data_IF_117007824040
#
_entry.id   IF_117007824040
#
_cell.length_a   1.000
_cell.length_b   1.000
_cell.length_c   1.000
_cell.angle_alpha   90.00
_cell.angle_beta   90.00
_cell.angle_gamma   90.00
#
_symmetry.space_group_name_H-M   'P 1'
#
loop_
_entity.id
_entity.type
_entity.pdbx_description
1 polymer ?
#
# COMPACT_ATOMS: atom_id res chain seq x y z
N UNK A 1 -6.28 -7.19 -4.64
CA UNK A 1 -5.73 -6.92 -3.57
C UNK A 1 -4.27 -6.11 -3.91
N UNK A 2 -4.11 -5.22 -3.00
CA UNK A 2 -2.75 -4.63 -3.24
C UNK A 2 -1.41 -5.58 -2.61
N UNK A 3 -0.22 -5.71 -2.71
CA UNK A 3 0.21 -6.60 -2.04
C UNK A 3 0.93 -5.86 -0.92
N UNK A 4 1.25 -5.84 0.32
CA UNK A 4 2.10 -4.83 1.25
C UNK A 4 3.54 -5.00 0.90
N UNK A 5 3.41 -7.01 1.88
CA UNK A 5 4.37 -7.42 1.87
C UNK A 5 3.97 -8.88 1.78
N UNK A 6 5.10 -9.86 1.11
CA UNK A 6 5.47 -10.86 0.37
C UNK A 6 6.36 -11.16 1.43
N UNK A 7 6.92 -12.19 2.21
CA UNK A 7 7.98 -12.88 2.73
C UNK A 7 8.33 -14.21 2.82
N UNK A 8 9.38 -14.69 1.65
CA UNK A 8 9.70 -15.85 1.59
C UNK A 8 11.19 -15.90 1.67
N UNK A 9 11.36 -16.69 3.01
CA UNK A 9 12.77 -16.91 4.56
C UNK A 9 12.78 -15.36 4.02
N UNK A 10 14.43 -15.14 3.99
CA UNK A 10 14.98 -14.52 3.69
C UNK A 10 14.41 -12.69 2.49
N UNK A 11 13.61 -13.39 1.29
CA UNK A 11 13.57 -12.40 0.67
C UNK A 11 12.37 -12.17 1.41
N UNK A 12 12.12 -10.38 0.62
CA UNK A 12 10.74 -9.41 0.70
C UNK A 12 10.79 -9.27 -0.56
N UNK A 13 9.50 -8.98 -0.53
CA UNK A 13 8.84 -8.25 -1.64
C UNK A 13 7.52 -7.39 -1.39
N UNK A 14 7.25 -6.28 -2.18
CA UNK A 14 5.95 -5.53 -1.91
C UNK A 14 5.48 -4.61 -3.31
N UNK A 15 4.43 -5.11 -3.71
CA UNK A 15 4.06 -5.24 -4.63
C UNK A 15 2.52 -3.51 -5.31
N UNK A 16 3.29 -2.00 -4.64
CA UNK A 16 2.40 -1.36 -5.23
C UNK A 16 1.48 -0.94 -6.49
N UNK A 17 0.63 -0.72 -6.52
CA UNK A 17 -0.32 -0.51 -7.66
C UNK A 17 -0.89 1.11 -7.76
N UNK A 18 -0.68 1.75 -8.63
CA UNK A 18 -1.06 2.80 -8.74
C UNK A 18 -1.38 3.29 -10.08
N UNK A 19 -2.42 4.06 -10.35
CA UNK A 19 -2.95 3.94 -11.83
C UNK A 19 -4.19 2.87 -12.11
N UNK A 20 -5.59 2.94 -11.99
CA UNK A 20 -6.32 2.12 -12.92
C UNK A 20 -7.44 2.57 -13.66
N UNK A 21 -7.44 2.09 -14.89
CA UNK A 21 -8.54 2.28 -15.82
C UNK A 21 -9.00 0.86 -16.61
N UNK A 22 -10.37 1.14 -17.18
CA UNK A 22 -10.78 0.78 -17.73
C UNK A 22 -10.23 -0.30 -18.80
N UNK A 23 -9.03 0.18 -19.29
CA UNK A 23 -8.23 -0.38 -20.22
C UNK A 23 -7.10 0.63 -20.71
N UNK A 24 -6.02 -0.22 -20.98
CA UNK A 24 -4.43 0.22 -20.53
C UNK A 24 -4.28 1.69 -21.29
N UNK A 25 -5.28 1.94 -22.57
CA UNK A 25 -4.80 3.23 -23.31
C UNK A 25 -5.56 4.58 -22.23
N UNK A 26 -6.23 3.88 -21.18
CA UNK A 26 -6.92 5.39 -20.65
C UNK A 26 -5.99 5.27 -19.43
N UNK A 27 -4.70 5.04 -18.91
CA UNK A 27 -4.29 5.34 -17.81
C UNK A 27 -3.14 6.39 -18.49
N UNK A 28 -3.07 7.01 -17.69
CA UNK A 28 -2.97 8.80 -17.53
C UNK A 28 -1.35 9.01 -16.86
N UNK A 29 -0.59 10.01 -17.63
CA UNK A 29 0.91 10.40 -17.14
C UNK A 29 1.01 10.70 -15.80
N UNK A 30 0.07 10.94 -15.15
CA UNK A 30 -0.01 11.09 -13.67
C UNK A 30 0.03 10.11 -12.79
N UNK A 31 -0.64 8.82 -13.41
CA UNK A 31 -0.46 7.25 -12.58
C UNK A 31 0.83 6.96 -12.90
N UNK A 32 1.78 7.04 -13.60
CA UNK A 32 2.88 6.69 -14.16
C UNK A 32 3.76 7.49 -13.18
N UNK A 33 3.72 8.74 -12.69
CA UNK A 33 4.19 9.69 -11.99
C UNK A 33 3.83 9.55 -10.55
N UNK A 34 2.43 9.07 -10.15
CA UNK A 34 2.37 8.48 -8.68
C UNK A 34 3.00 6.83 -8.78
N UNK A 35 3.20 6.27 -9.51
CA UNK A 35 3.52 4.88 -9.02
C UNK A 35 5.14 4.88 -9.45
N UNK A 36 5.78 5.45 -9.59
CA UNK A 36 7.19 6.20 -9.48
C UNK A 36 7.90 6.54 -8.25
N UNK A 37 6.77 7.60 -7.81
CA UNK A 37 6.63 8.39 -6.25
C UNK A 37 6.72 7.37 -5.22
N UNK A 38 5.99 6.18 -5.23
CA UNK A 38 5.36 5.28 -4.50
C UNK A 38 6.45 3.94 -4.75
N UNK A 39 7.06 3.64 -5.54
CA UNK A 39 8.25 2.65 -5.87
C UNK A 39 9.46 3.34 -5.26
N UNK A 40 9.54 4.71 -5.17
CA UNK A 40 10.88 5.71 -4.49
C UNK A 40 10.65 5.27 -3.07
N UNK A 41 9.29 5.60 -2.51
CA UNK A 41 9.34 5.43 -1.13
C UNK A 41 9.88 3.95 -0.78
N UNK A 42 8.64 2.77 -1.22
CA UNK A 42 9.20 1.49 -0.80
C UNK A 42 10.27 0.95 -0.99
N UNK A 43 11.35 1.76 -1.89
CA UNK A 43 12.61 1.08 -1.71
C UNK A 43 13.37 1.44 -0.52
N UNK A 44 13.13 2.78 -1.01
CA UNK A 44 13.20 3.80 0.96
C UNK A 44 13.56 2.92 2.03
N UNK A 45 12.17 2.52 2.23
CA UNK A 45 11.38 2.07 3.26
C UNK A 45 12.05 0.60 3.31
N UNK A 46 12.04 -0.11 2.33
CA UNK A 46 13.10 -1.74 2.25
C UNK A 46 14.59 -1.38 2.43
N UNK A 47 15.08 -0.41 2.21
CA UNK A 47 16.65 -0.11 2.63
C UNK A 47 16.90 -0.18 4.01
N UNK A 48 15.78 -0.14 4.72
CA UNK A 48 16.24 0.06 6.57
C UNK A 48 16.30 -1.25 6.74
N UNK A 49 16.12 -2.37 6.40
CA UNK A 49 15.83 -3.61 6.93
C UNK A 49 16.43 -4.73 5.34
N UNK A 50 16.70 -4.14 4.34
CA UNK A 50 17.27 -4.92 3.47
C UNK A 50 19.64 -4.82 3.80
N UNK A 51 19.74 -5.77 3.21
CA UNK A 51 21.11 -6.17 2.80
C UNK A 51 21.30 -5.03 1.73
N UNK A 52 22.52 -4.11 1.99
CA UNK A 52 22.87 -3.17 0.95
C UNK A 52 23.06 -4.05 -0.57
N UNK A 53 22.24 -3.24 -1.45
CA UNK A 53 22.51 -3.39 -2.67
C UNK A 53 21.42 -4.24 -3.08
N UNK A 54 20.80 -4.82 -1.92
CA UNK A 54 19.87 -6.15 -2.59
C UNK A 54 18.40 -5.40 -3.11
N UNK A 55 18.28 -4.39 -2.60
CA UNK A 55 17.10 -3.99 -2.88
C UNK A 55 17.15 -3.17 -4.75
N UNK A 56 15.59 -4.19 -5.16
CA UNK A 56 15.63 -4.15 -6.67
C UNK A 56 14.45 -3.79 -6.91
N UNK A 57 14.07 -2.97 -8.52
CA UNK A 57 12.89 -2.92 -9.19
C UNK A 57 12.76 -4.09 -9.82
N UNK A 58 11.95 -5.03 -9.55
CA UNK A 58 11.68 -6.20 -10.30
C UNK A 58 10.93 -5.68 -12.02
N UNK A 59 9.62 -5.10 -11.60
CA UNK A 59 9.20 -4.07 -12.58
C UNK A 59 8.39 -2.90 -12.00
N UNK A 60 8.14 -1.57 -12.93
CA UNK A 60 8.41 -0.64 -12.80
C UNK A 60 6.93 -0.63 -13.95
N UNK A 61 6.17 0.00 -13.03
CA UNK A 61 4.83 0.69 -13.95
C UNK A 61 4.12 -0.59 -14.93
N UNK A 62 4.81 -1.60 -14.60
CA UNK A 62 3.97 -2.93 -15.68
C UNK A 62 2.33 -2.92 -15.47
N UNK A 63 2.02 -2.83 -16.95
CA UNK A 63 0.60 -2.63 -17.18
C UNK A 63 -0.02 -4.26 -17.09
N UNK A 64 -0.89 -4.03 -15.89
CA UNK A 64 -1.87 -5.63 -15.50
C UNK A 64 -2.95 -5.76 -16.06
N UNK A 65 -3.55 -6.26 -17.06
CA UNK A 65 -4.93 -6.18 -17.57
C UNK A 65 -5.84 -7.34 -17.09
N UNK A 66 -6.89 -6.92 -16.40
CA UNK A 66 -8.14 -8.03 -16.08
C UNK A 66 -9.38 -7.84 -16.62
N UNK A 67 -10.58 -8.74 -16.95
CA UNK A 67 -11.54 -8.70 -17.27
C UNK A 67 -11.96 -7.01 -16.77
N UNK A 68 -12.33 -6.28 -17.92
CA UNK A 68 -13.00 -4.65 -17.83
C UNK A 68 -12.29 -3.53 -16.92
N UNK A 69 -10.67 -4.22 -16.60
CA UNK A 69 -9.88 -3.60 -15.95
C UNK A 69 -8.31 -3.80 -16.25
N UNK A 70 -7.31 -2.31 -16.38
CA UNK A 70 -6.13 -2.39 -16.62
C UNK A 70 -5.46 -1.69 -15.28
N UNK A 71 -4.17 -2.46 -14.51
CA UNK A 71 -3.68 -1.72 -13.39
C UNK A 71 -2.13 -1.12 -13.73
N UNK A 72 -1.33 -0.03 -13.41
CA UNK A 72 0.35 0.24 -13.34
C UNK A 72 0.27 -0.65 -11.94
N UNK A 73 0.94 -1.76 -12.11
CA UNK A 73 1.62 -2.61 -10.39
C UNK A 73 3.38 -2.21 -11.10
N UNK A 74 3.53 -2.11 -9.98
CA UNK A 74 5.48 -2.73 -9.41
C UNK A 74 5.44 -2.95 -8.61
N UNK A 75 6.89 -4.00 -8.67
CA UNK A 75 6.93 -4.83 -7.45
C UNK A 75 8.45 -4.37 -7.40
N UNK A 76 8.66 -3.95 -5.91
CA UNK A 76 10.39 -3.70 -5.34
C UNK A 76 10.59 -5.23 -4.35
N UNK A 77 11.70 -5.71 -4.72
CA UNK A 77 12.44 -6.86 -3.93
C UNK A 77 13.55 -6.31 -2.91
N UNK A 78 13.70 -7.01 -1.96
CA UNK A 78 15.29 -7.19 -1.08
C UNK A 78 15.44 -8.27 -0.23
N UNK A 79 16.64 -8.47 0.30
CA UNK A 79 17.40 -9.53 1.20
C UNK A 79 16.94 -9.07 2.43
N UNK A 80 16.37 -9.63 3.40
CA UNK A 80 16.55 -8.73 4.63
C UNK A 80 17.37 -9.15 5.39
N UNK A 81 18.12 -8.42 6.10
CA UNK A 81 19.61 -8.22 7.02
C UNK A 81 19.06 -9.61 8.09
N UNK A 82 20.14 -10.46 8.15
CA UNK A 82 20.23 -11.31 9.44
C UNK A 82 19.29 -10.51 10.61
N UNK A 83 19.08 -10.79 11.45
CA UNK A 83 18.65 -10.39 12.88
C UNK A 83 17.59 -9.44 13.08
N UNK A 84 17.23 -8.76 11.55
CA UNK A 84 15.89 -7.77 11.74
C UNK A 84 14.64 -8.96 12.37
N UNK A 85 13.86 -8.40 12.97
CA UNK A 85 13.07 -8.47 13.50
C UNK A 85 11.65 -8.62 12.65
N UNK A 86 10.53 -8.84 13.20
CA UNK A 86 9.23 -8.49 12.34
C UNK A 86 8.78 -7.36 12.91
N UNK A 87 9.47 -6.70 14.03
CA UNK A 87 9.42 -5.62 14.52
C UNK A 87 9.77 -4.38 14.04
N UNK A 88 10.88 -4.72 13.34
CA UNK A 88 12.23 -3.97 12.67
C UNK A 88 11.40 -3.65 11.41
N UNK A 89 11.16 -4.89 10.58
CA UNK A 89 10.57 -5.01 9.51
C UNK A 89 9.31 -3.69 9.52
N UNK A 90 8.19 -4.02 10.38
CA UNK A 90 6.85 -3.59 10.47
C UNK A 90 7.34 -1.87 10.16
N UNK A 91 8.10 -1.53 11.85
CA UNK A 91 8.42 -0.37 12.02
C UNK A 91 9.08 0.61 10.08
N UNK A 92 9.88 -0.27 9.54
CA UNK A 92 10.60 0.65 8.33
C UNK A 92 9.29 0.83 6.95
N UNK A 93 8.62 0.02 7.43
CA UNK A 93 7.60 -0.16 6.08
C UNK A 93 6.35 0.26 6.28
N UNK A 94 5.47 0.04 7.46
CA UNK A 94 4.72 0.73 7.68
C UNK A 94 3.91 1.88 8.62
N UNK A 95 3.22 2.91 8.22
CA UNK A 95 1.87 2.05 7.08
C UNK A 95 2.29 1.77 5.35
N UNK A 96 2.04 0.95 4.76
CA UNK A 96 1.89 1.16 3.35
C UNK A 96 2.33 2.22 2.72
N UNK A 97 3.15 3.16 1.73
CA UNK A 97 3.51 3.58 0.90
C UNK A 97 2.26 4.42 0.37
N UNK A 98 2.12 3.49 -0.26
CA UNK A 98 1.19 3.69 -1.19
C UNK A 98 -0.50 4.39 -0.59
N UNK A 99 -1.00 4.30 0.70
CA UNK A 99 -2.00 4.78 1.44
C UNK A 99 -1.18 6.04 3.01
N UNK A 100 -0.64 6.33 2.90
CA UNK A 100 0.56 6.90 3.55
C UNK A 100 0.70 8.52 2.41
N UNK A 101 1.72 8.41 2.07
CA UNK A 101 2.08 9.32 0.92
C UNK A 101 3.81 10.04 1.56
N UNK A 102 4.37 10.37 0.70
CA UNK A 102 5.96 10.75 0.83
C UNK A 102 6.09 12.29 1.33
N UNK A 103 7.16 12.42 2.05
CA UNK A 103 8.05 12.01 3.05
C UNK A 103 6.95 11.32 4.38
N UNK A 104 6.95 10.06 4.33
CA UNK A 104 5.88 9.25 5.61
C UNK A 104 5.75 10.01 6.91
N UNK A 105 6.96 10.46 7.44
CA UNK A 105 6.76 10.87 8.65
C UNK A 105 5.96 12.64 8.74
N UNK A 106 5.83 13.01 7.48
CA UNK A 106 5.00 14.42 7.17
C UNK A 106 3.95 13.88 7.21
N UNK A 107 3.60 13.47 5.65
CA UNK A 107 2.38 12.68 5.67
C UNK A 107 1.61 12.24 6.86
N UNK A 108 1.77 11.31 7.91
CA UNK A 108 1.36 10.73 9.04
C UNK A 108 1.17 11.96 9.94
N UNK A 109 1.75 12.99 10.05
CA UNK A 109 1.29 14.30 11.21
C UNK A 109 0.22 14.80 10.10
N UNK A 110 -0.43 15.11 8.84
CA UNK A 110 -0.98 15.84 8.25
C UNK A 110 -2.39 14.83 7.99
N UNK A 111 -2.38 13.95 8.14
CA UNK A 111 -2.92 13.08 8.31
C UNK A 111 -3.90 12.87 9.41
N UNK A 112 -2.71 12.76 10.99
CA UNK A 112 -3.62 12.76 11.92
C UNK A 112 -3.69 13.87 12.48
N UNK A 113 -3.70 14.96 12.05
CA UNK A 113 -4.33 16.60 12.24
C UNK A 113 -5.42 16.80 11.87
N UNK A 114 -5.47 16.21 10.61
CA UNK A 114 -6.80 16.56 9.30
C UNK A 114 -7.90 15.10 9.82
N UNK A 115 -7.54 14.11 9.66
CA UNK A 115 -8.49 13.48 9.93
C UNK A 115 -9.11 13.02 11.52
N UNK A 116 -10.22 13.52 11.64
CA UNK A 116 -11.28 13.00 12.77
C UNK A 116 -10.89 11.85 13.60
N UNK A 117 -11.00 10.90 12.47
CA UNK A 117 -11.13 9.44 13.25
C UNK A 117 -10.65 8.73 12.92
N UNK A 118 -9.91 7.63 13.76
CA UNK A 118 -8.85 6.47 13.33
C UNK A 118 -8.99 6.10 12.13
N UNK A 119 -7.86 5.64 11.35
CA UNK A 119 -8.48 4.47 9.95
C UNK A 119 -8.64 2.70 10.45
N UNK A 120 -8.73 2.72 11.54
CA UNK A 120 -8.49 1.14 11.91
C UNK A 120 -7.68 -0.05 10.89
N UNK A 121 -8.81 -1.21 10.34
CA UNK A 121 -8.26 -2.04 9.84
C UNK A 121 -8.27 -1.03 8.34
N UNK A 122 -8.68 0.00 8.03
CA UNK A 122 -8.64 0.65 6.64
C UNK A 122 -6.69 1.19 6.48
N UNK A 123 -6.20 1.33 5.43
CA UNK A 123 -5.13 1.20 5.10
C UNK A 123 -3.94 0.75 6.18
N UNK A 124 -4.73 -0.72 6.62
CA UNK A 124 -3.49 -1.45 7.72
C UNK A 124 -2.80 -2.64 6.53
N UNK A 125 -2.30 -3.13 7.09
CA UNK A 125 -1.48 -4.60 7.02
C UNK A 125 -2.55 -5.89 7.12
N UNK A 126 -3.40 -6.61 6.14
CA UNK A 126 -4.14 -7.87 6.36
C UNK A 126 -3.54 -9.13 5.69
N UNK A 127 -3.64 -10.13 6.58
CA UNK A 127 -2.90 -11.49 5.81
C UNK A 127 -2.90 -12.41 7.07
N UNK A 128 -1.23 -13.13 6.57
CA UNK A 128 -0.72 -14.29 7.28
C UNK A 128 0.69 -14.08 7.47
N UNK A 129 0.60 -14.68 8.52
CA UNK A 129 2.19 -14.81 8.80
C UNK A 129 2.84 -16.29 9.38
N UNK A 130 3.29 -17.25 8.68
CA UNK A 130 3.79 -18.72 9.19
C UNK A 130 4.79 -18.62 9.63
N UNK A 131 5.24 -18.82 10.81
CA UNK A 131 6.32 -19.21 11.32
C UNK A 131 6.56 -20.57 12.45
N UNK A 132 5.63 -21.54 11.79
CA UNK A 132 6.45 -23.19 11.68
C UNK A 132 7.55 -23.29 11.80
N UNK A 133 7.95 -22.80 10.44
CA UNK A 133 9.53 -23.36 10.34
C UNK A 133 10.45 -21.94 10.38
N UNK A 134 10.63 -21.71 11.62
CA UNK A 134 11.54 -20.28 11.60
C UNK A 134 12.87 -20.15 10.54
N UNK A 135 13.30 -21.32 10.25
CA UNK A 135 14.17 -20.53 8.88
C UNK A 135 13.47 -20.69 7.84
N UNK A 136 12.42 -20.67 7.52
CA UNK A 136 11.74 -20.41 6.49
C UNK A 136 10.15 -19.92 6.72
N UNK A 137 10.23 -18.90 7.12
CA UNK A 137 9.49 -18.00 7.82
C UNK A 137 8.63 -17.79 6.21
N UNK A 138 6.91 -17.69 6.32
CA UNK A 138 6.63 -17.09 5.15
C UNK A 138 5.28 -15.80 5.47
N UNK A 139 5.18 -15.13 4.69
CA UNK A 139 3.82 -14.34 5.08
C UNK A 139 3.43 -13.43 3.75
N UNK A 140 2.27 -13.35 3.55
CA UNK A 140 1.72 -12.37 2.35
C UNK A 140 0.92 -11.52 3.29
N UNK A 141 1.17 -10.15 3.35
CA UNK A 141 0.16 -9.25 4.00
C UNK A 141 -0.27 -8.29 2.55
N UNK A 142 -2.05 -8.04 2.69
CA UNK A 142 -2.23 -6.91 1.57
C UNK A 142 -2.31 -5.67 2.32
N UNK A 143 -2.15 -4.73 1.44
CA UNK A 143 -2.84 -2.93 2.38
C UNK A 143 -4.31 -3.39 2.09
N UNK A 144 -5.09 -3.03 3.09
CA UNK A 144 -6.36 -3.23 4.17
C UNK A 144 -7.21 -2.02 3.47
N UNK A 145 -7.24 -2.13 2.25
CA UNK A 145 -8.62 -0.99 0.77
C UNK A 145 -9.35 -2.06 0.40
N UNK A 146 -10.24 -1.34 -0.39
CA UNK A 146 -11.40 -2.17 -0.85
C UNK A 146 -12.14 -3.20 0.15
N UNK A 147 -11.97 -2.97 1.31
CA UNK A 147 -12.38 -4.27 2.10
C UNK A 147 -13.27 -3.69 3.48
N UNK A 148 -14.46 -4.27 3.46
CA UNK A 148 -15.36 -3.69 4.48
C UNK A 148 -14.43 -4.50 5.88
N UNK A 149 -15.27 -3.57 7.59
CA UNK A 149 -14.43 -4.53 8.72
C UNK A 149 -15.32 -3.87 9.71
N UNK A 150 -15.44 -4.88 10.92
CA UNK A 150 -16.48 -4.05 12.00
C UNK A 150 -15.73 -3.51 12.70
N UNK A 151 -16.47 -2.79 13.09
CA UNK A 151 -16.18 -1.49 14.24
C UNK A 151 -16.94 -1.56 15.60
N UNK A 152 -16.63 -1.87 16.95
CA UNK A 152 -17.92 -1.52 17.80
C UNK A 152 -17.15 0.41 18.34
N UNK A 153 -18.57 0.50 18.55
CA UNK A 153 -18.35 2.17 19.23
C UNK A 153 -19.79 2.16 19.97
N UNK A 154 -20.20 2.82 20.86
CA UNK A 154 -21.32 3.64 22.12
C UNK A 154 -22.38 3.02 21.34
N UNK A 155 -22.45 3.12 19.59
CA UNK A 155 -23.82 2.75 18.99
C UNK A 155 -24.15 1.08 18.96
N UNK A 156 -23.26 0.18 18.83
CA UNK A 156 -22.89 -0.81 18.69
C UNK A 156 -22.33 -1.44 17.94
N UNK A 157 -22.59 -2.90 17.11
CA UNK A 157 -21.34 -2.96 15.65
C UNK A 157 -21.69 -2.37 14.29
N UNK A 158 -20.84 -1.60 13.84
CA UNK A 158 -21.34 -0.81 12.27
C UNK A 158 -20.08 -1.50 11.36
N UNK A 159 -20.66 -1.75 9.71
CA UNK A 159 -19.74 -2.31 9.34
C UNK A 159 -19.42 -1.03 8.74
N UNK A 160 -18.19 -1.33 8.13
CA UNK A 160 -17.12 0.07 7.84
C UNK A 160 -16.59 -0.38 6.81
N UNK A 161 -16.82 0.97 6.08
CA UNK A 161 -15.80 0.42 4.18
C UNK A 161 -15.18 2.06 4.04
N UNK A 162 -13.51 1.42 4.29
CA UNK A 162 -12.60 3.30 4.47
C UNK A 162 -12.53 3.11 2.71
N UNK A 163 -12.52 4.63 2.52
CA UNK A 163 -12.32 4.43 0.90
C UNK A 163 -11.19 6.49 1.25
N UNK A 164 -11.01 6.68 -0.09
CA UNK A 164 -10.10 7.96 -0.21
C UNK A 164 -8.91 7.87 -1.28
N UNK A 165 -8.69 8.95 -1.46
CA UNK A 165 -7.97 10.09 -2.72
C UNK A 165 -6.45 10.11 -2.25
N UNK A 166 -5.51 10.21 -3.44
CA UNK A 166 -4.13 10.60 -3.00
C UNK A 166 -4.00 11.49 -3.63
N UNK A 167 -3.51 12.29 -2.68
CA UNK A 167 -3.60 14.27 -3.00
C UNK A 167 -2.60 14.25 -2.58
N UNK A 168 -1.83 15.15 -4.19
CA UNK A 168 -0.65 15.28 -4.33
C UNK A 168 -1.03 17.13 -5.44
N UNK A 169 0.00 17.71 -5.07
CA UNK A 169 0.22 19.16 -5.62
C UNK A 169 -0.88 19.61 -6.98
N UNK A 170 -0.76 18.55 -7.69
CA UNK A 170 -1.90 19.18 -8.85
C UNK A 170 -3.46 18.17 -8.88
N UNK A 171 -3.52 17.97 -7.71
CA UNK A 171 -4.84 17.85 -7.27
C UNK A 171 -6.12 18.74 -7.15
N UNK A 172 -7.22 18.44 -7.56
CA UNK A 172 -8.14 19.19 -7.77
C UNK A 172 -9.14 18.80 -6.07
N UNK A 173 -9.65 19.35 -5.12
CA UNK A 173 -10.09 19.05 -4.14
C UNK A 173 -11.70 18.27 -4.39
N UNK A 174 -12.30 18.86 -6.01
CA UNK A 174 -13.61 18.32 -6.05
C UNK A 174 -13.56 17.07 -6.78
N UNK A 175 -12.81 16.89 -7.74
CA UNK A 175 -11.95 16.02 -8.33
C UNK A 175 -12.10 14.83 -7.32
N UNK A 176 -11.07 14.76 -6.16
CA UNK A 176 -10.30 13.94 -5.56
C UNK A 176 -11.78 13.41 -4.79
N UNK A 177 -12.49 14.24 -4.00
CA UNK A 177 -13.99 13.64 -3.60
C UNK A 177 -14.75 13.15 -4.22
N UNK A 178 -14.66 13.22 -5.83
CA UNK A 178 -15.87 12.42 -6.79
C UNK A 178 -15.34 10.94 -6.74
N UNK A 179 -13.78 11.23 -6.41
CA UNK A 179 -13.39 10.04 -7.09
C UNK A 179 -13.21 9.21 -5.80
N UNK A 180 -13.33 9.50 -4.44
CA UNK A 180 -13.60 8.98 -3.03
C UNK A 180 -14.88 7.72 -3.25
N UNK A 181 -15.77 9.15 -3.59
CA UNK A 181 -17.38 8.71 -4.02
C UNK A 181 -17.74 7.77 -5.03
N UNK A 182 -16.99 7.66 -6.39
CA UNK A 182 -16.89 6.56 -7.24
C UNK A 182 -16.71 5.14 -6.85
N UNK A 183 -15.38 5.45 -5.92
CA UNK A 183 -15.16 4.10 -5.06
C UNK A 183 -15.80 3.64 -4.45
N UNK A 184 -16.96 4.03 -3.25
CA UNK A 184 -17.88 3.74 -2.32
C UNK A 184 -18.85 3.22 -3.87
N UNK A 185 -19.16 3.76 -4.16
CA UNK A 185 -20.85 3.75 -5.26
C UNK A 185 -20.92 1.98 -6.12
N UNK A 186 -19.95 1.09 -6.15
CA UNK A 186 -20.29 -0.11 -6.45
C UNK A 186 -20.07 -1.38 -5.61
N UNK A 187 -20.24 -1.08 -4.37
CA UNK A 187 -20.58 -1.85 -2.82
C UNK A 187 -21.47 -2.59 -2.74
#
# INVERSE_FOLDING_TARGET
PELYLRIEGAAVTSGPIKGTAPTPDRLLAKDFAENVMIVDLVRNDLSHVCEPGSVEVEALCAVETHPGLAHLSSYVSGRVRHGVTWADLLDATFPPGSVSGAPKSSALKVIGELEAEPRGAYCGGIGWIDTRDPAHTRAELAVGIRSFFVREDTDGLNLCFGTGAGITWGSDPAQEWAETELKAARL
#
